data_IF_496192071828
#
_entry.id   IF_496192071828
#
_cell.length_a   1.000
_cell.length_b   1.000
_cell.length_c   1.000
_cell.angle_alpha   90.00
_cell.angle_beta   90.00
_cell.angle_gamma   90.00
#
_symmetry.space_group_name_H-M   'P 1'
#
loop_
_entity.id
_entity.type
_entity.pdbx_description
1 polymer ?
#
# COMPACT_ATOMS: atom_id res chain seq x y z
N UNK A 1 -6.34 27.46 -0.41
CA UNK A 1 -6.28 27.23 -1.73
C UNK A 1 -5.07 27.32 -3.29
N UNK A 2 -4.19 28.70 -2.92
CA UNK A 2 -2.95 28.70 -4.02
C UNK A 2 -2.23 27.84 -3.94
N UNK A 3 -1.99 26.98 -2.67
CA UNK A 3 -0.50 26.19 -2.63
C UNK A 3 -1.07 24.88 -2.88
N UNK A 4 -2.56 23.99 -3.41
CA UNK A 4 -2.75 22.95 -3.99
C UNK A 4 -3.24 23.22 -5.06
N UNK A 5 -2.91 24.42 -5.68
CA UNK A 5 -3.15 24.77 -7.30
C UNK A 5 -1.73 24.56 -7.91
N UNK A 6 -0.85 25.04 -7.20
CA UNK A 6 0.54 25.33 -8.10
C UNK A 6 1.25 24.07 -7.75
N UNK A 7 0.86 23.28 -6.93
CA UNK A 7 1.26 21.88 -6.65
C UNK A 7 0.61 20.74 -7.81
N UNK A 8 -0.69 21.06 -7.95
CA UNK A 8 -1.43 20.54 -8.88
C UNK A 8 -0.85 20.70 -10.30
N UNK A 9 -0.76 21.72 -10.82
CA UNK A 9 0.25 22.19 -11.59
C UNK A 9 1.43 21.87 -12.38
N UNK A 10 2.64 21.94 -11.25
CA UNK A 10 3.52 21.02 -11.27
C UNK A 10 3.59 19.61 -11.54
N UNK A 11 2.52 18.75 -11.06
CA UNK A 11 2.76 17.14 -11.11
C UNK A 11 1.43 17.07 -12.70
N UNK A 12 0.58 18.42 -13.39
CA UNK A 12 0.29 18.35 -14.06
C UNK A 12 1.65 18.19 -15.60
N UNK A 13 2.45 18.96 -15.10
CA UNK A 13 3.68 19.45 -16.14
C UNK A 13 4.22 17.47 -16.39
N UNK A 14 4.00 16.97 -15.33
CA UNK A 14 4.81 15.40 -15.92
C UNK A 14 3.50 14.28 -15.84
N UNK A 15 3.54 14.00 -17.53
CA UNK A 15 3.39 12.83 -17.49
C UNK A 15 3.33 11.44 -16.73
N UNK A 16 4.30 11.60 -16.39
CA UNK A 16 4.71 9.70 -15.86
C UNK A 16 4.68 10.03 -14.04
N UNK A 17 4.04 11.04 -13.62
CA UNK A 17 3.59 11.48 -12.36
C UNK A 17 2.31 11.90 -11.77
N UNK A 18 1.47 10.68 -11.79
CA UNK A 18 0.50 10.92 -10.80
C UNK A 18 0.04 11.61 -9.23
N UNK A 19 -0.81 12.48 -8.97
CA UNK A 19 -1.07 12.75 -7.43
C UNK A 19 -0.79 11.14 -6.63
N UNK A 20 -1.66 10.27 -6.83
CA UNK A 20 -1.56 9.21 -6.30
C UNK A 20 -0.15 8.43 -6.26
N UNK A 21 0.90 8.46 -6.90
CA UNK A 21 1.81 8.01 -7.29
C UNK A 21 2.62 8.61 -6.28
N UNK A 22 2.83 10.16 -6.37
CA UNK A 22 3.76 10.93 -5.36
C UNK A 22 3.33 10.93 -3.92
N UNK A 23 1.77 10.93 -3.31
CA UNK A 23 1.89 10.92 -2.42
C UNK A 23 2.01 9.45 -1.34
N UNK A 24 2.05 8.58 -2.72
CA UNK A 24 2.36 6.98 -1.82
C UNK A 24 4.09 6.77 -1.89
N UNK A 25 4.72 7.38 -2.76
CA UNK A 25 6.33 7.62 -2.56
C UNK A 25 6.88 8.50 -1.50
N UNK A 26 6.16 9.78 -1.27
CA UNK A 26 6.28 10.69 0.18
C UNK A 26 6.10 9.91 1.43
N UNK A 27 4.57 9.11 1.34
CA UNK A 27 4.76 8.56 2.89
C UNK A 27 5.05 7.40 3.02
N UNK A 28 5.63 6.51 1.77
CA UNK A 28 6.79 5.64 1.68
C UNK A 28 8.46 5.68 2.27
N UNK A 29 8.80 7.05 1.76
CA UNK A 29 9.73 7.71 2.65
C UNK A 29 10.36 8.59 3.58
N UNK A 30 8.87 9.16 4.43
CA UNK A 30 8.41 9.71 5.28
C UNK A 30 8.08 8.59 6.79
N UNK A 31 7.87 7.36 6.65
CA UNK A 31 7.97 6.29 7.24
C UNK A 31 8.89 5.73 7.33
N UNK A 32 9.74 5.47 6.06
CA UNK A 32 11.10 4.53 6.38
C UNK A 32 12.25 5.81 7.03
N UNK A 33 12.18 7.02 6.99
CA UNK A 33 12.92 8.03 7.90
C UNK A 33 12.41 7.94 9.46
N UNK A 34 10.99 7.97 9.52
CA UNK A 34 10.88 7.90 10.85
C UNK A 34 10.92 6.62 11.96
N UNK A 35 11.20 5.20 11.40
CA UNK A 35 11.58 4.18 11.47
C UNK A 35 13.03 4.08 11.84
N UNK A 36 13.56 4.62 10.70
CA UNK A 36 15.12 4.31 10.30
C UNK A 36 16.12 5.78 10.95
N UNK A 37 15.27 6.46 11.65
CA UNK A 37 16.41 7.42 11.50
C UNK A 37 16.56 7.32 13.36
N UNK A 38 15.84 6.89 14.03
CA UNK A 38 15.78 7.04 15.45
C UNK A 38 16.63 5.69 15.71
N UNK A 39 16.47 4.37 15.12
CA UNK A 39 17.04 2.90 15.53
C UNK A 39 18.86 3.23 14.94
N UNK A 40 19.23 4.06 13.94
CA UNK A 40 20.29 4.35 13.22
C UNK A 40 20.90 5.66 14.52
N UNK A 41 20.40 6.57 15.00
CA UNK A 41 20.48 7.61 16.16
C UNK A 41 21.17 6.45 16.81
N UNK A 42 20.18 5.99 17.44
CA UNK A 42 20.26 4.73 18.92
C UNK A 42 21.94 4.43 18.44
N UNK A 43 21.61 3.51 17.45
CA UNK A 43 23.02 2.41 17.47
C UNK A 43 24.22 3.23 17.37
N UNK A 44 24.01 4.29 16.57
CA UNK A 44 25.22 5.48 16.67
C UNK A 44 25.67 5.59 18.25
N UNK A 45 24.72 6.27 19.06
CA UNK A 45 24.86 6.53 20.34
C UNK A 45 25.57 5.47 21.28
N UNK A 46 24.94 4.13 20.90
CA UNK A 46 25.60 3.28 21.53
C UNK A 46 27.26 2.85 21.25
N UNK A 47 27.38 2.45 19.58
CA UNK A 47 28.60 2.47 19.50
C UNK A 47 29.71 3.64 19.59
N UNK A 48 29.33 4.86 20.00
CA UNK A 48 30.36 5.96 20.50
C UNK A 48 30.39 5.67 22.10
N UNK A 49 29.62 5.58 23.06
CA UNK A 49 29.98 5.36 24.44
C UNK A 49 30.34 3.49 24.93
N UNK A 50 30.29 2.70 23.90
CA UNK A 50 30.44 1.27 23.83
C UNK A 50 31.47 0.69 23.44
N UNK A 51 32.19 1.23 22.36
CA UNK A 51 33.78 0.64 21.75
C UNK A 51 33.95 2.10 21.97
N UNK A 52 35.38 1.94 22.24
CA UNK A 52 36.90 3.06 21.89
C UNK A 52 36.99 3.21 20.23
N UNK A 53 36.42 4.49 20.66
CA UNK A 53 37.01 4.91 18.93
C UNK A 53 38.82 4.73 18.45
N UNK A 54 38.68 3.84 17.53
CA UNK A 54 40.22 3.87 17.50
C UNK A 54 40.99 5.13 16.68
N UNK A 55 42.07 5.11 17.34
CA UNK A 55 42.88 6.52 16.56
C UNK A 55 43.68 6.16 15.49
N UNK A 56 43.09 7.28 14.37
CA UNK A 56 44.16 7.21 13.30
C UNK A 56 45.42 7.37 13.56
N UNK A 57 46.69 6.78 13.03
CA UNK A 57 47.80 6.36 12.98
C UNK A 57 48.61 6.85 11.94
N UNK A 58 47.84 5.29 10.48
CA UNK A 58 48.61 5.51 9.05
C UNK A 58 48.20 4.93 8.49
N UNK A 59 47.93 4.59 6.97
CA UNK A 59 47.46 3.63 5.73
C UNK A 59 47.80 2.30 5.88
N UNK A 60 48.72 1.99 6.50
CA UNK A 60 49.51 0.91 6.36
C UNK A 60 48.50 -0.11 7.74
N UNK A 61 48.45 0.60 9.23
CA UNK A 61 47.96 0.34 10.11
C UNK A 61 46.38 -0.46 9.77
N UNK A 62 45.86 1.00 9.30
CA UNK A 62 44.09 0.75 8.90
C UNK A 62 43.96 -0.74 7.81
N UNK A 63 45.19 -0.67 7.31
CA UNK A 63 45.05 -2.23 5.82
C UNK A 63 45.62 -3.02 6.52
N UNK A 64 46.21 -2.94 7.36
CA UNK A 64 46.85 -4.04 8.36
C UNK A 64 46.34 -5.13 8.55
N UNK A 65 46.29 -6.65 8.37
CA UNK A 65 45.53 -7.71 8.39
C UNK A 65 44.19 -8.25 7.61
N UNK A 66 43.80 -7.21 6.71
CA UNK A 66 42.41 -6.79 5.66
C UNK A 66 41.74 -8.45 5.47
N UNK A 67 42.85 -9.47 5.11
CA UNK A 67 42.30 -10.81 4.77
C UNK A 67 42.05 -11.90 5.59
N UNK A 68 42.86 -11.24 6.97
CA UNK A 68 41.37 -12.34 8.47
C UNK A 68 40.07 -12.33 8.28
N UNK A 69 39.74 -13.10 8.35
CA UNK A 69 37.97 -13.09 8.95
C UNK A 69 38.17 -13.60 10.39
N UNK A 70 37.96 -12.39 10.93
CA UNK A 70 37.12 -13.09 12.53
C UNK A 70 36.20 -13.92 12.43
N UNK A 71 36.03 -15.00 13.14
CA UNK A 71 34.41 -15.57 13.38
C UNK A 71 34.65 -15.48 15.18
N UNK A 72 33.02 -14.61 15.08
CA UNK A 72 32.87 -14.84 16.70
C UNK A 72 32.02 -15.81 17.06
N UNK A 73 31.72 -17.10 17.84
CA UNK A 73 30.48 -18.06 18.20
C UNK A 73 29.93 -17.23 18.90
N UNK A 74 28.70 -17.67 18.57
CA UNK A 74 27.40 -17.37 18.79
C UNK A 74 27.09 -16.75 20.72
N UNK A 75 27.74 -17.49 21.59
CA UNK A 75 27.81 -17.16 22.85
C UNK A 75 28.20 -16.07 23.06
N UNK A 76 29.50 -15.01 22.87
CA UNK A 76 29.81 -14.12 23.01
C UNK A 76 28.78 -12.93 22.61
N UNK A 77 28.18 -13.02 21.47
CA UNK A 77 27.34 -12.17 21.17
C UNK A 77 25.85 -11.94 21.59
N UNK A 78 25.27 -13.18 22.16
CA UNK A 78 24.19 -13.55 22.93
C UNK A 78 24.23 -13.23 23.87
N UNK A 79 25.73 -12.95 25.04
CA UNK A 79 25.72 -12.79 26.15
C UNK A 79 25.47 -11.71 26.83
N UNK A 80 25.18 -10.48 25.63
CA UNK A 80 24.51 -9.01 25.93
C UNK A 80 23.71 -8.74 24.81
N UNK A 81 22.26 -8.32 25.80
CA UNK A 81 21.61 -8.56 25.43
C UNK A 81 20.39 -7.08 24.47
N UNK A 82 21.59 -6.21 24.89
CA UNK A 82 21.28 -5.22 23.83
C UNK A 82 22.17 -5.42 22.41
N UNK A 83 23.12 -5.72 22.82
CA UNK A 83 23.60 -6.08 21.28
C UNK A 83 22.67 -7.18 20.57
N UNK A 84 22.34 -8.24 21.08
CA UNK A 84 21.30 -9.06 20.39
C UNK A 84 19.68 -8.40 19.79
N UNK A 85 19.40 -7.13 20.64
CA UNK A 85 18.50 -6.42 20.09
C UNK A 85 18.86 -5.51 18.80
N UNK A 86 19.91 -4.91 19.19
CA UNK A 86 20.73 -4.08 17.67
C UNK A 86 20.85 -5.23 17.10
N UNK A 87 21.52 -5.99 17.13
CA UNK A 87 21.34 -7.06 16.01
C UNK A 87 20.51 -7.45 14.91
N UNK A 88 19.26 -7.72 15.53
CA UNK A 88 17.72 -8.32 15.28
C UNK A 88 17.54 -7.11 14.28
N UNK A 89 17.41 -5.84 15.18
CA UNK A 89 17.15 -4.78 14.50
C UNK A 89 17.38 -4.71 12.95
N UNK A 90 18.85 -4.62 13.06
CA UNK A 90 19.04 -4.56 11.94
C UNK A 90 19.02 -5.78 10.96
N UNK A 91 18.91 -6.69 10.91
CA UNK A 91 18.26 -7.89 10.32
C UNK A 91 16.70 -7.67 10.01
N UNK A 92 16.06 -7.33 11.02
CA UNK A 92 14.72 -6.88 11.27
C UNK A 92 14.20 -5.99 9.89
N UNK A 93 15.32 -4.79 10.09
CA UNK A 93 14.69 -3.65 9.35
C UNK A 93 14.40 -3.85 8.12
N UNK A 94 15.38 -4.49 7.05
CA UNK A 94 14.61 -4.65 5.33
C UNK A 94 13.23 -5.32 5.62
N UNK A 95 12.94 -6.09 6.46
CA UNK A 95 11.80 -7.19 6.46
C UNK A 95 10.90 -6.05 6.89
N UNK A 96 10.92 -5.44 7.80
CA UNK A 96 9.67 -4.44 7.69
C UNK A 96 9.72 -3.21 6.89
N UNK A 97 10.77 -3.12 5.73
CA UNK A 97 10.76 -2.32 4.74
C UNK A 97 10.19 -2.61 3.48
N UNK A 98 10.37 -4.20 3.45
CA UNK A 98 9.99 -4.70 2.18
C UNK A 98 8.09 -4.79 2.39
N UNK A 99 7.43 -5.17 4.03
CA UNK A 99 5.93 -5.11 4.12
C UNK A 99 5.46 -3.50 4.01
N UNK A 100 6.33 -2.62 4.49
CA UNK A 100 5.99 -1.14 4.15
C UNK A 100 5.80 -1.02 3.20
N UNK A 101 6.63 -1.23 1.70
CA UNK A 101 6.63 -1.21 0.63
C UNK A 101 5.64 -1.59 -0.10
N UNK A 102 5.56 -3.39 0.23
CA UNK A 102 4.00 -3.93 -0.09
C UNK A 102 2.57 -3.62 -0.15
N UNK A 103 2.91 -2.80 1.79
CA UNK A 103 1.59 -1.73 1.72
C UNK A 103 1.33 -0.91 0.74
N UNK A 104 1.96 -0.10 0.32
CA UNK A 104 1.62 1.08 -0.36
C UNK A 104 1.32 0.87 -1.84
N UNK A 105 2.51 -0.12 -2.46
CA UNK A 105 2.38 -0.62 -3.82
C UNK A 105 1.85 -2.12 -3.84
N UNK A 106 1.42 -2.49 -2.96
CA UNK A 106 0.86 -3.80 -3.02
C UNK A 106 -0.45 -3.79 -3.38
N UNK A 107 -1.06 -2.21 -2.30
CA UNK A 107 -2.62 -2.63 -1.96
C UNK A 107 -3.08 -1.50 -3.07
N UNK A 108 -2.30 -0.83 -4.16
CA UNK A 108 -2.46 -0.37 -5.36
C UNK A 108 -3.55 -0.24 -6.45
N UNK A 109 -4.54 0.54 -6.42
CA UNK A 109 -5.68 -0.14 -7.67
C UNK A 109 -5.26 -0.43 -8.73
N UNK A 110 -3.88 0.14 -8.69
CA UNK A 110 -3.14 -0.47 -10.50
C UNK A 110 -2.48 -1.64 -10.42
N UNK A 111 -1.57 -2.04 -8.93
CA UNK A 111 -0.96 -3.02 -8.94
C UNK A 111 -2.34 -4.37 -9.01
N UNK A 112 -3.51 -4.00 -8.46
CA UNK A 112 -4.31 -4.86 -8.25
C UNK A 112 -4.96 -5.07 -9.53
N UNK A 113 -5.15 -4.41 -10.79
CA UNK A 113 -5.67 -4.42 -11.98
C UNK A 113 -4.37 -5.94 -12.72
N UNK A 114 -2.75 -5.01 -12.73
CA UNK A 114 -2.61 -6.03 -13.53
C UNK A 114 -2.26 -7.62 -12.23
N UNK A 115 -2.48 -7.84 -10.56
CA UNK A 115 -2.36 -8.52 -10.57
C UNK A 115 -3.56 -9.72 -10.43
N UNK A 116 -4.65 -8.85 -11.55
CA UNK A 116 -6.17 -9.41 -12.02
C UNK A 116 -6.10 -9.99 -13.71
N UNK A 117 -4.88 -9.04 -14.16
CA UNK A 117 -4.48 -9.51 -15.32
C UNK A 117 -3.17 -10.66 -15.22
N UNK A 118 -2.88 -10.90 -14.56
CA UNK A 118 -1.82 -11.61 -14.74
C UNK A 118 -2.38 -12.93 -13.77
N UNK A 119 -3.41 -13.17 -13.12
CA UNK A 119 -3.95 -14.01 -12.73
C UNK A 119 -4.77 -14.69 -14.09
N UNK A 120 -5.71 -13.84 -14.71
CA UNK A 120 -6.20 -14.51 -15.98
C UNK A 120 -5.84 -15.29 -17.09
N UNK A 121 -4.09 -14.37 -17.27
CA UNK A 121 -3.16 -14.58 -17.95
C UNK A 121 -3.26 -16.60 -17.61
N UNK A 122 -3.39 -16.37 -16.41
CA UNK A 122 -2.57 -17.95 -16.17
C UNK A 122 -3.96 -19.06 -16.07
N UNK A 123 -4.56 -18.71 -15.34
CA UNK A 123 -6.00 -19.40 -15.66
C UNK A 123 -6.57 -19.25 -16.97
N UNK A 124 -6.37 -18.45 -17.77
CA UNK A 124 -6.44 -19.39 -19.44
C UNK A 124 -5.69 -20.31 -20.12
N UNK A 125 -4.91 -20.24 -19.37
CA UNK A 125 -4.04 -21.36 -20.13
C UNK A 125 -4.23 -22.73 -19.07
N UNK A 126 -5.38 -23.06 -18.34
CA UNK A 126 -5.79 -23.99 -17.78
C UNK A 126 -7.39 -23.85 -18.46
N UNK A 127 -7.64 -23.16 -18.84
CA UNK A 127 -8.95 -23.26 -19.87
C UNK A 127 -10.13 -22.88 -18.85
N UNK A 128 -9.89 -21.75 -17.73
CA UNK A 128 -11.08 -21.09 -16.79
C UNK A 128 -10.65 -19.23 -17.98
N UNK A 129 -11.88 -19.69 -18.06
CA UNK A 129 -11.79 -17.79 -18.37
C UNK A 129 -12.94 -16.84 -17.60
N UNK A 130 -12.38 -15.47 -17.83
CA UNK A 130 -12.72 -14.57 -17.04
C UNK A 130 -14.53 -14.09 -16.59
N UNK A 131 -14.84 -14.10 -15.89
CA UNK A 131 -16.00 -13.98 -15.70
C UNK A 131 -16.48 -12.75 -16.86
N UNK A 132 -17.34 -12.22 -17.37
CA UNK A 132 -17.60 -10.90 -18.24
C UNK A 132 -18.15 -9.65 -17.35
N UNK A 133 -17.33 -8.76 -17.77
CA UNK A 133 -17.03 -7.35 -17.04
C UNK A 133 -18.40 -7.07 -16.23
N UNK A 134 -18.65 -6.76 -14.73
CA UNK A 134 -20.16 -6.46 -14.54
C UNK A 134 -19.96 -5.22 -15.15
N UNK A 135 -21.51 -4.76 -15.40
CA UNK A 135 -22.21 -3.35 -15.95
C UNK A 135 -21.47 -2.68 -15.01
N UNK A 136 -21.13 -1.42 -15.33
CA UNK A 136 -20.43 -0.95 -13.96
C UNK A 136 -21.80 -0.09 -12.92
N UNK A 137 -21.99 -0.80 -11.72
CA UNK A 137 -22.15 -0.72 -10.36
C UNK A 137 -21.51 -0.53 -9.91
N UNK A 138 -21.05 0.79 -9.28
CA UNK A 138 -19.50 1.30 -8.11
C UNK A 138 -20.08 0.94 -6.70
N UNK A 139 -19.60 -0.20 -6.84
CA UNK A 139 -19.24 -0.22 -4.99
C UNK A 139 -17.93 -0.09 -4.94
N UNK A 140 -17.68 1.03 -3.98
CA UNK A 140 -16.59 1.19 -3.44
C UNK A 140 -16.12 0.51 -2.41
N UNK A 141 -15.30 -0.64 -2.79
CA UNK A 141 -14.95 -1.26 -1.37
C UNK A 141 -13.79 -0.42 -0.90
N UNK A 142 -15.12 0.26 0.63
CA UNK A 142 -14.21 0.73 2.09
C UNK A 142 -13.09 0.31 2.55
N UNK A 143 -11.53 0.64 2.40
CA UNK A 143 -11.09 -0.16 3.31
C UNK A 143 -10.98 0.45 4.72
N UNK A 144 -11.87 0.46 5.24
CA UNK A 144 -11.97 0.59 6.84
C UNK A 144 -12.17 -0.60 7.59
N UNK A 145 -12.00 -1.91 7.21
CA UNK A 145 -12.24 -3.01 8.07
C UNK A 145 -11.36 -3.48 8.59
N UNK A 146 -10.26 -2.82 9.13
CA UNK A 146 -9.30 -2.95 10.28
C UNK A 146 -9.36 -2.19 11.34
N UNK A 147 -9.94 -1.75 11.74
CA UNK A 147 -9.92 -0.82 12.85
C UNK A 147 -11.42 -0.73 13.74
N UNK A 148 -12.40 -1.24 13.37
CA UNK A 148 -14.19 -1.28 13.82
C UNK A 148 -14.29 -2.15 14.92
N UNK A 149 -13.41 -3.37 14.85
CA UNK A 149 -13.48 -4.69 15.69
C UNK A 149 -13.82 -4.52 17.25
N UNK A 150 -13.19 -3.40 17.65
CA UNK A 150 -13.12 -3.08 19.06
C UNK A 150 -14.03 -2.14 20.02
N UNK A 151 -14.99 -1.68 19.18
CA UNK A 151 -15.85 -0.99 19.89
C UNK A 151 -17.14 -1.39 19.75
N UNK A 152 -17.74 -1.83 20.64
CA UNK A 152 -19.07 -2.30 21.03
C UNK A 152 -19.61 -3.45 20.86
N UNK A 153 -20.35 -4.40 21.43
CA UNK A 153 -21.21 -5.47 20.99
C UNK A 153 -22.42 -5.16 21.98
N UNK A 154 -23.24 -4.61 21.13
CA UNK A 154 -24.59 -4.51 21.50
C UNK A 154 -25.21 -3.58 20.03
N UNK A 155 -25.95 -4.36 19.16
CA UNK A 155 -27.32 -4.11 18.89
C UNK A 155 -27.26 -5.21 17.00
N UNK A 156 -28.20 -5.71 17.59
CA UNK A 156 -28.85 -6.57 15.94
C UNK A 156 -30.51 -5.46 15.94
N UNK A 157 -30.62 -5.79 14.40
CA UNK A 157 -31.39 -4.28 14.28
C UNK A 157 -30.73 -3.01 13.74
N UNK A 158 -30.71 -2.72 12.26
CA UNK A 158 -31.99 -2.25 11.76
C UNK A 158 -31.52 -2.36 10.07
N UNK A 159 -31.80 -3.64 9.29
CA UNK A 159 -31.69 -3.71 7.81
C UNK A 159 -33.47 -4.71 7.83
N UNK A 160 -34.40 -3.18 8.17
CA UNK A 160 -35.95 -3.88 7.61
C UNK A 160 -36.77 -2.51 7.62
N UNK A 161 -36.42 -1.17 7.37
CA UNK A 161 -37.45 -0.23 7.47
C UNK A 161 -37.08 0.41 5.90
N UNK A 162 -36.54 0.07 5.04
CA UNK A 162 -37.06 1.23 3.64
C UNK A 162 -37.95 0.49 2.83
N UNK A 163 -38.36 -0.95 2.99
CA UNK A 163 -39.70 -1.52 1.91
C UNK A 163 -41.11 -0.91 2.11
N UNK A 164 -41.12 -0.89 4.32
CA UNK A 164 -42.50 -0.76 4.40
C UNK A 164 -43.03 1.15 4.20
N UNK A 165 -42.39 2.18 3.83
CA UNK A 165 -42.67 3.32 3.27
C UNK A 165 -42.92 3.95 2.35
N UNK A 166 -42.62 2.59 0.80
CA UNK A 166 -42.56 2.73 -0.37
C UNK A 166 -44.60 1.82 -0.87
N UNK A 167 -44.96 1.37 0.05
CA UNK A 167 -46.21 0.86 0.03
C UNK A 167 -47.53 1.75 0.65
N UNK A 168 -47.03 3.01 1.49
CA UNK A 168 -48.35 3.77 1.69
C UNK A 168 -48.23 5.23 1.21
N UNK A 169 -47.14 5.36 0.31
CA UNK A 169 -47.31 6.32 -0.34
C UNK A 169 -48.17 6.01 -1.84
N UNK A 170 -48.19 4.98 -2.45
CA UNK A 170 -48.96 4.56 -3.47
C UNK A 170 -50.33 4.30 -3.01
N UNK A 171 -51.17 4.17 -1.75
CA UNK A 171 -51.82 4.01 -1.61
C UNK A 171 -52.86 5.58 -1.86
N UNK A 172 -52.05 6.25 -1.44
CA UNK A 172 -52.29 8.17 -1.04
C UNK A 172 -52.67 8.92 -2.28
N UNK A 173 -52.34 8.18 -3.43
CA UNK A 173 -52.36 9.19 -4.76
C UNK A 173 -52.40 8.26 -6.09
N UNK A 174 -53.80 7.78 -5.98
CA UNK A 174 -53.94 7.00 -7.34
C UNK A 174 -54.27 7.52 -8.81
N UNK A 175 -53.30 8.57 -9.17
CA UNK A 175 -53.10 9.31 -10.58
C UNK A 175 -52.19 9.78 -10.95
N UNK A 176 -50.80 8.78 -10.62
CA UNK A 176 -49.70 8.84 -11.77
C UNK A 176 -49.47 7.93 -12.74
N UNK A 177 -49.25 8.59 -14.10
CA UNK A 177 -48.96 7.95 -15.01
C UNK A 177 -47.61 7.17 -15.01
N UNK A 178 -47.79 5.69 -15.21
CA UNK A 178 -46.78 4.55 -15.57
C UNK A 178 -45.90 5.35 -16.54
N UNK A 179 -44.82 5.31 -16.57
CA UNK A 179 -44.08 5.76 -17.72
C UNK A 179 -42.88 4.82 -18.23
N UNK A 180 -42.80 4.23 -19.30
CA UNK A 180 -42.45 2.99 -19.38
C UNK A 180 -40.89 3.01 -20.31
N UNK A 181 -39.90 3.02 -19.35
CA UNK A 181 -38.30 3.68 -20.01
C UNK A 181 -37.87 2.58 -20.99
N UNK A 182 -38.27 3.05 -22.52
CA UNK A 182 -37.67 2.42 -23.76
C UNK A 182 -36.46 2.43 -23.64
N UNK A 183 -35.43 1.27 -23.84
CA UNK A 183 -34.26 0.93 -24.15
C UNK A 183 -34.33 0.35 -25.30
N UNK A 184 -33.68 1.88 -26.32
CA UNK A 184 -33.11 1.15 -27.52
C UNK A 184 -31.62 1.29 -28.23
N UNK A 185 -31.00 0.11 -27.82
CA UNK A 185 -30.05 0.41 -28.76
C UNK A 185 -29.80 0.25 -30.48
N UNK A 186 -28.59 0.66 -31.19
CA UNK A 186 -28.12 0.34 -31.41
C UNK A 186 -26.12 0.18 -31.02
N UNK A 187 -25.50 -1.06 -31.02
CA UNK A 187 -24.80 -2.02 -32.06
C UNK A 187 -23.81 -1.03 -32.84
N UNK A 188 -22.38 -1.39 -33.21
CA UNK A 188 -21.53 -1.55 -33.79
C UNK A 188 -21.29 -0.25 -34.68
N UNK A 189 -19.85 -0.35 -34.79
CA UNK A 189 -18.41 -0.94 -35.06
C UNK A 189 -17.46 0.21 -34.42
N UNK A 190 -16.10 -0.95 -33.91
CA UNK A 190 -14.99 -1.76 -34.46
C UNK A 190 -14.41 -0.78 -35.37
N UNK A 191 -13.02 -0.94 -35.84
CA UNK A 191 -11.60 -0.80 -36.31
C UNK A 191 -10.81 0.71 -36.08
N UNK A 192 -9.85 1.19 -36.04
CA UNK A 192 -8.15 0.36 -36.02
C UNK A 192 -7.33 1.57 -35.04
N UNK A 193 -6.12 1.03 -34.27
CA UNK A 193 -4.89 0.39 -34.28
C UNK A 193 -4.40 1.49 -35.15
N UNK A 194 -3.15 1.51 -34.55
CA UNK A 194 -1.64 2.51 -34.71
C UNK A 194 -1.05 2.99 -35.56
N UNK A 195 0.16 3.84 -35.20
CA UNK A 195 1.39 4.82 -35.91
C UNK A 195 0.51 5.54 -35.66
N UNK A 196 1.49 7.00 -34.74
CA UNK A 196 3.31 6.75 -34.81
C UNK A 196 4.04 7.50 -33.23
#
# INVERSE_FOLDING_TARGET
MRRRAQFSEFLSSNTTLTINRYFRLMALATVELMMNTPITAYGLYLNAIRTDIYPWKSWADIHFDWYTIDTFPAIFWRSNSLQVVALELSRWSPVICAFTFFAFFGFADESRKHYRLAYWAIAKRFGVSPPSPPSKSSSVFSFVFLLDGLANPSSPYQIKRLHSSQAHYRLANPHLPSTPITTRAPRLLRCFCCAQ
#
